data_IF_036315925032
#
_entry.id   IF_036315925032
#
_cell.length_a   1.000
_cell.length_b   1.000
_cell.length_c   1.000
_cell.angle_alpha   90.00
_cell.angle_beta   90.00
_cell.angle_gamma   90.00
#
_symmetry.space_group_name_H-M   'P 1'
#
loop_
_entity.id
_entity.type
_entity.pdbx_description
1 polymer ?
#
# COMPACT_ATOMS: atom_id res chain seq x y z
N UNK A 1 -39.39 7.88 -7.78
CA UNK A 1 -38.26 8.71 -8.99
C UNK A 1 -37.22 7.96 -8.42
N UNK A 2 -36.58 6.76 -9.18
CA UNK A 2 -34.63 6.70 -8.61
C UNK A 2 -34.56 6.01 -7.30
N UNK A 3 -35.19 4.89 -6.68
CA UNK A 3 -34.37 3.74 -6.34
C UNK A 3 -33.15 3.50 -7.62
N UNK A 4 -31.92 4.24 -7.63
CA UNK A 4 -30.74 2.89 -8.60
C UNK A 4 -30.44 2.36 -7.35
N UNK A 5 -30.98 0.99 -7.75
CA UNK A 5 -30.18 -0.13 -7.11
C UNK A 5 -28.79 -0.20 -7.13
N UNK A 6 -28.09 -0.23 -6.57
CA UNK A 6 -26.89 0.41 -6.19
C UNK A 6 -26.03 -0.86 -6.49
N UNK A 7 -25.50 -1.32 -7.66
CA UNK A 7 -24.81 -2.42 -8.51
C UNK A 7 -23.95 -2.78 -7.56
N UNK A 8 -23.88 -4.30 -7.27
CA UNK A 8 -22.06 -4.74 -6.49
C UNK A 8 -21.49 -4.98 -7.87
N UNK A 9 -20.91 -3.73 -8.39
CA UNK A 9 -20.29 -3.96 -9.42
C UNK A 9 -18.11 -3.62 -9.06
N UNK A 10 -18.36 -4.89 -7.59
CA UNK A 10 -17.04 -4.94 -7.36
C UNK A 10 -16.36 -5.46 -7.94
N UNK A 11 -16.45 -6.41 -9.13
CA UNK A 11 -15.15 -7.12 -9.76
C UNK A 11 -14.93 -6.48 -10.99
N UNK A 12 -13.58 -6.22 -11.89
CA UNK A 12 -13.22 -5.43 -12.32
C UNK A 12 -13.26 -7.02 -13.90
N UNK A 13 -13.78 -6.94 -15.27
CA UNK A 13 -14.52 -8.02 -15.55
C UNK A 13 -13.12 -8.46 -16.57
N UNK A 14 -12.65 -9.42 -17.39
CA UNK A 14 -11.94 -9.88 -17.67
C UNK A 14 -11.24 -9.15 -19.03
N UNK A 15 -12.02 -8.60 -19.68
CA UNK A 15 -11.60 -7.30 -20.38
C UNK A 15 -10.76 -6.13 -20.25
N UNK A 16 -11.35 -5.62 -18.56
CA UNK A 16 -10.39 -4.69 -18.06
C UNK A 16 -9.28 -4.89 -17.52
N UNK A 17 -9.40 -6.86 -16.96
CA UNK A 17 -7.65 -7.08 -16.63
C UNK A 17 -6.86 -6.85 -18.14
N UNK A 18 -7.66 -7.54 -18.38
CA UNK A 18 -6.38 -7.77 -20.14
C UNK A 18 -6.24 -6.50 -20.79
N UNK A 19 -6.90 -5.29 -20.61
CA UNK A 19 -6.33 -3.67 -20.75
C UNK A 19 -5.43 -3.58 -19.91
N UNK A 20 -5.66 -3.71 -18.58
CA UNK A 20 -4.82 -3.57 -17.44
C UNK A 20 -3.15 -4.07 -17.85
N UNK A 21 -3.12 -5.12 -18.64
CA UNK A 21 -2.03 -5.86 -18.76
C UNK A 21 -1.74 -5.58 -19.95
N UNK A 22 -2.16 -5.27 -21.14
CA UNK A 22 -1.51 -4.18 -22.16
C UNK A 22 -1.36 -3.48 -21.80
N UNK A 23 -1.25 -2.49 -20.85
CA UNK A 23 -1.05 -1.32 -20.45
C UNK A 23 0.18 -1.27 -19.74
N UNK A 24 0.55 -1.99 -19.02
CA UNK A 24 1.75 -2.59 -18.30
C UNK A 24 2.80 -2.97 -19.08
N UNK A 25 2.10 -3.65 -20.28
CA UNK A 25 3.42 -4.47 -21.39
C UNK A 25 3.99 -3.13 -22.12
N UNK A 26 3.49 -1.95 -21.94
CA UNK A 26 3.71 -1.05 -22.22
C UNK A 26 5.74 0.27 -21.90
N UNK A 27 5.82 -0.82 -21.15
CA UNK A 27 7.06 0.11 -20.36
C UNK A 27 7.08 1.41 -19.25
N UNK A 28 5.61 1.28 -18.92
CA UNK A 28 5.13 2.60 -18.54
C UNK A 28 5.22 2.63 -16.89
N UNK A 29 5.30 3.58 -15.96
CA UNK A 29 5.27 3.24 -14.49
C UNK A 29 4.25 3.49 -14.17
N UNK A 30 4.37 2.22 -13.35
CA UNK A 30 2.93 1.28 -12.38
C UNK A 30 2.09 2.11 -12.06
N UNK A 31 2.68 3.72 -11.69
CA UNK A 31 1.17 4.61 -11.39
C UNK A 31 0.59 5.25 -12.55
N UNK A 32 1.32 5.15 -13.20
CA UNK A 32 0.60 5.91 -14.54
C UNK A 32 -0.39 4.61 -15.53
N UNK A 33 0.17 3.77 -15.39
CA UNK A 33 -0.63 2.81 -15.65
C UNK A 33 -1.93 2.28 -15.05
N UNK A 34 -2.06 2.57 -13.56
CA UNK A 34 -3.21 2.16 -12.85
C UNK A 34 -4.05 3.54 -13.53
N UNK A 35 -3.89 4.74 -13.68
CA UNK A 35 -4.19 5.90 -13.67
C UNK A 35 -5.01 5.95 -15.30
N UNK A 36 -4.10 5.46 -16.39
CA UNK A 36 -4.53 5.24 -17.45
C UNK A 36 -5.47 4.30 -17.75
N UNK A 37 -5.58 3.34 -16.99
CA UNK A 37 -6.71 2.00 -17.21
C UNK A 37 -7.92 2.54 -15.81
N UNK A 38 -7.69 3.44 -15.40
CA UNK A 38 -9.19 4.19 -14.14
C UNK A 38 -9.65 4.73 -15.13
N UNK A 39 -9.21 6.02 -15.91
CA UNK A 39 -9.87 6.80 -16.87
C UNK A 39 -10.58 6.05 -17.64
N UNK A 40 -9.68 4.75 -18.66
CA UNK A 40 -10.55 4.14 -19.42
C UNK A 40 -11.91 2.87 -18.89
N UNK A 41 -12.19 2.94 -17.40
CA UNK A 41 -12.89 1.94 -16.83
C UNK A 41 -14.09 3.78 -16.18
N UNK A 42 -13.87 4.71 -16.66
CA UNK A 42 -14.59 5.74 -16.23
C UNK A 42 -14.21 5.82 -14.55
N UNK A 43 -13.09 5.45 -13.74
CA UNK A 43 -13.39 5.29 -12.40
C UNK A 43 -12.82 6.20 -12.15
N UNK A 44 -13.00 6.53 -10.68
CA UNK A 44 -12.08 7.74 -10.37
C UNK A 44 -10.75 7.36 -9.94
N UNK A 45 -9.73 7.95 -9.88
CA UNK A 45 -7.75 8.04 -9.70
C UNK A 45 -7.31 7.05 -8.66
N UNK A 46 -7.00 6.18 -9.09
CA UNK A 46 -6.48 5.44 -7.28
C UNK A 46 -5.55 6.69 -6.11
N UNK A 47 -6.17 5.98 -5.31
CA UNK A 47 -5.87 6.48 -3.86
C UNK A 47 -4.34 5.96 -3.22
N UNK A 48 -3.85 6.79 -2.63
CA UNK A 48 -2.85 6.76 -2.06
C UNK A 48 -2.66 7.30 -0.18
N UNK A 49 -2.47 6.61 0.50
CA UNK A 49 -2.16 6.68 1.68
C UNK A 49 -0.96 6.59 2.34
N UNK A 50 -0.32 7.80 2.56
CA UNK A 50 0.91 7.58 2.77
C UNK A 50 1.28 7.61 4.50
N UNK A 51 1.88 6.99 5.17
CA UNK A 51 2.15 6.96 6.54
C UNK A 51 3.80 6.71 6.67
N UNK A 52 4.46 7.65 7.57
CA UNK A 52 6.10 7.81 7.40
C UNK A 52 6.00 7.16 9.03
N UNK A 53 7.08 6.48 9.21
CA UNK A 53 7.32 6.09 10.25
C UNK A 53 9.18 5.95 10.51
N UNK A 54 9.87 5.95 11.75
CA UNK A 54 10.79 5.70 12.15
C UNK A 54 11.55 7.58 12.30
N UNK A 55 12.61 7.84 12.95
CA UNK A 55 13.80 9.04 12.89
C UNK A 55 13.70 9.54 11.73
N UNK A 56 14.35 10.62 11.49
CA UNK A 56 14.29 11.48 9.95
C UNK A 56 15.66 10.74 9.86
N UNK A 57 16.80 10.26 10.38
CA UNK A 57 17.80 9.36 9.51
C UNK A 57 17.54 7.63 9.36
N UNK A 58 16.26 7.21 9.82
CA UNK A 58 16.11 6.25 9.42
C UNK A 58 14.40 5.64 9.17
N UNK A 59 13.82 6.69 8.25
CA UNK A 59 12.51 7.07 7.85
C UNK A 59 12.21 5.70 6.70
N UNK A 60 11.05 5.19 7.36
CA UNK A 60 10.29 3.87 6.55
C UNK A 60 9.31 4.86 5.75
N UNK A 61 8.73 4.74 4.71
CA UNK A 61 7.60 4.77 3.73
C UNK A 61 7.05 3.91 3.69
N UNK A 62 5.63 3.72 4.24
CA UNK A 62 4.29 2.80 4.10
C UNK A 62 3.75 3.67 3.26
N UNK A 63 3.26 2.70 1.93
CA UNK A 63 2.20 3.22 1.20
C UNK A 63 0.89 2.04 0.78
N UNK A 64 -0.42 2.93 1.02
CA UNK A 64 -1.50 2.02 0.37
C UNK A 64 -1.82 2.65 -0.63
N UNK A 65 -2.40 1.45 -1.77
CA UNK A 65 -2.75 2.00 -2.91
C UNK A 65 -4.60 1.43 -2.70
N UNK A 66 -5.63 2.19 -2.60
CA UNK A 66 -6.89 1.77 -2.85
C UNK A 66 -7.57 2.28 -3.96
N UNK A 67 -8.59 1.21 -4.10
CA UNK A 67 -9.39 1.70 -5.88
C UNK A 67 -10.59 1.06 -5.09
N UNK A 68 -11.82 2.21 -5.84
CA UNK A 68 -12.81 1.92 -4.91
C UNK A 68 -13.30 1.60 -3.87
N UNK A 69 -12.33 2.10 -3.09
CA UNK A 69 -12.51 1.91 -1.43
C UNK A 69 -11.72 0.69 -1.14
N UNK A 70 -11.56 0.05 -2.07
CA UNK A 70 -10.68 -1.30 -1.38
C UNK A 70 -8.94 -1.03 -1.27
N UNK A 71 -8.24 -1.58 -0.54
CA UNK A 71 -6.74 -1.76 -0.46
C UNK A 71 -6.29 -3.03 -1.39
N UNK A 72 -5.98 -2.43 -2.38
CA UNK A 72 -5.32 -3.48 -3.54
C UNK A 72 -4.13 -3.65 -3.63
N UNK A 73 -3.15 -2.38 -2.82
CA UNK A 73 -1.85 -3.17 -2.92
C UNK A 73 -1.06 -2.38 -1.52
N UNK A 74 0.31 -2.30 -1.45
CA UNK A 74 0.94 -1.77 -0.44
C UNK A 74 2.29 -1.81 -0.65
N UNK A 75 2.83 -0.93 -0.50
CA UNK A 75 4.56 -0.76 -0.87
C UNK A 75 5.37 -0.03 0.59
N UNK A 76 6.51 -0.11 1.03
CA UNK A 76 7.40 0.25 1.66
C UNK A 76 8.93 0.78 1.02
N UNK A 77 9.52 1.63 1.28
CA UNK A 77 10.41 2.44 1.11
C UNK A 77 11.36 3.02 2.19
N UNK A 78 12.54 2.72 2.34
CA UNK A 78 13.12 3.35 3.52
C UNK A 78 14.01 4.93 2.29
N UNK A 79 13.37 5.97 3.57
CA UNK A 79 13.59 7.36 2.68
C UNK A 79 13.53 7.66 1.66
N UNK A 80 12.40 7.01 0.73
CA UNK A 80 11.87 7.77 -0.46
C UNK A 80 10.65 7.37 -0.65
N UNK A 81 9.80 8.17 -0.38
CA UNK A 81 8.10 8.23 -0.39
C UNK A 81 7.73 7.63 -2.15
N UNK A 82 8.32 8.43 -2.86
CA UNK A 82 7.77 7.70 -4.59
C UNK A 82 8.29 6.13 -4.49
N UNK A 83 9.16 5.93 -4.02
CA UNK A 83 9.73 4.40 -4.10
C UNK A 83 8.65 3.52 -3.64
N UNK A 84 8.18 3.69 -2.52
CA UNK A 84 7.11 3.41 -1.39
C UNK A 84 5.70 3.29 -2.50
N UNK A 85 5.21 4.33 -3.61
CA UNK A 85 4.49 4.43 -3.95
C UNK A 85 3.98 3.67 -5.56
N UNK A 86 5.66 3.37 -6.04
CA UNK A 86 5.79 2.46 -7.35
C UNK A 86 5.75 1.64 -6.88
N UNK A 87 6.02 0.75 -5.61
CA UNK A 87 6.29 -0.62 -4.79
C UNK A 87 4.80 -1.06 -4.71
N UNK A 88 3.48 0.13 -4.04
CA UNK A 88 2.20 -0.39 -3.92
C UNK A 88 1.29 -0.22 -5.37
N UNK A 89 1.80 1.09 -6.04
CA UNK A 89 1.00 0.29 -7.62
C UNK A 89 1.62 -0.91 -7.91
N UNK A 90 2.55 -1.26 -8.09
CA UNK A 90 3.55 -2.44 -8.51
C UNK A 90 2.30 -3.74 -8.15
N UNK A 91 2.17 -4.04 -6.58
CA UNK A 91 1.82 -4.46 -6.15
C UNK A 91 0.59 -4.46 -6.37
N UNK A 92 -0.39 -3.22 -6.37
CA UNK A 92 -1.78 -2.91 -6.59
C UNK A 92 -2.08 -3.96 -8.63
N UNK A 93 -1.40 -3.89 -8.98
CA UNK A 93 -1.18 -4.64 -10.55
C UNK A 93 -1.16 -6.26 -10.71
N UNK A 94 -0.27 -6.36 -9.89
CA UNK A 94 0.27 -7.72 -9.46
C UNK A 94 -1.26 -8.46 -8.66
N UNK A 95 -1.93 -7.99 -7.94
CA UNK A 95 -2.87 -8.50 -6.92
C UNK A 95 -4.09 -8.52 -8.21
N UNK A 96 -4.21 -7.41 -8.78
CA UNK A 96 -5.63 -7.04 -10.05
C UNK A 96 -5.33 -8.29 -11.19
N UNK A 97 -3.98 -8.79 -11.70
CA UNK A 97 -3.38 -9.93 -12.32
C UNK A 97 -3.58 -10.84 -12.07
N UNK A 98 -3.33 -10.84 -11.07
CA UNK A 98 -2.96 -12.91 -10.28
C UNK A 98 -4.58 -13.22 -9.46
N UNK A 99 -5.04 -12.16 -8.75
CA UNK A 99 -6.37 -12.87 -7.76
C UNK A 99 -7.17 -11.81 -8.40
N UNK A 100 -8.17 -11.65 -9.28
CA UNK A 100 -9.59 -10.86 -9.60
C UNK A 100 -10.36 -10.98 -8.08
N UNK A 101 -10.67 -12.13 -6.96
CA UNK A 101 -11.11 -12.62 -6.11
C UNK A 101 -10.73 -12.38 -4.41
N UNK A 102 -9.75 -11.59 -4.81
CA UNK A 102 -9.05 -11.77 -2.88
C UNK A 102 -8.34 -10.45 -2.69
N UNK A 103 -9.57 -9.55 -2.63
CA UNK A 103 -9.20 -8.26 -2.04
C UNK A 103 -9.94 -8.01 -0.42
N UNK A 104 -9.37 -9.51 0.20
CA UNK A 104 -10.03 -9.44 1.44
C UNK A 104 -8.61 -8.68 2.41
N UNK A 105 -8.67 -8.14 3.24
CA UNK A 105 -7.75 -7.42 4.13
C UNK A 105 -7.19 -8.18 5.06
N UNK A 106 -5.93 -8.18 5.03
CA UNK A 106 -4.55 -8.77 5.81
C UNK A 106 -3.88 -7.62 6.11
N UNK A 107 -4.43 -7.22 6.98
CA UNK A 107 -3.23 -5.73 7.44
C UNK A 107 -2.29 -6.74 8.39
N UNK A 108 -0.83 -6.16 7.81
CA UNK A 108 0.29 -6.72 8.73
C UNK A 108 -0.30 -5.56 10.23
N UNK A 109 -1.01 -6.68 11.62
CA UNK A 109 -0.83 -6.03 12.33
C UNK A 109 0.61 -5.71 13.35
N UNK A 110 1.66 -4.34 13.02
CA UNK A 110 2.58 -3.99 13.40
C UNK A 110 2.71 -4.01 14.83
N UNK A 111 2.74 -5.40 15.24
CA UNK A 111 3.23 -6.08 17.10
C UNK A 111 4.26 -4.82 17.35
N UNK A 112 3.84 -3.69 18.13
CA UNK A 112 3.80 -2.58 18.90
C UNK A 112 4.96 -3.67 20.44
N UNK A 113 6.25 -4.22 19.75
CA UNK A 113 7.20 -3.93 21.12
C UNK A 113 7.43 -2.76 21.83
N UNK A 114 6.95 -2.25 22.13
CA UNK A 114 6.90 -0.94 23.08
C UNK A 114 8.61 -2.11 24.43
N UNK A 115 9.39 -2.44 24.24
CA UNK A 115 10.76 -2.79 24.85
C UNK A 115 11.43 -1.28 25.68
N UNK A 116 10.31 -0.85 26.70
CA UNK A 116 10.57 0.51 27.99
C UNK A 116 11.38 -0.94 28.78
N UNK A 117 12.86 -0.98 28.77
CA UNK A 117 13.84 -1.70 29.32
C UNK A 117 14.58 -0.15 30.41
N UNK A 118 14.01 0.99 31.19
CA UNK A 118 14.86 1.84 32.01
C UNK A 118 14.72 0.88 33.35
N UNK A 119 16.14 0.42 33.17
CA UNK A 119 16.57 -0.14 34.50
C UNK A 119 17.58 0.38 35.11
N UNK A 120 17.33 0.98 36.34
CA UNK A 120 17.51 2.10 37.12
C UNK A 120 19.51 1.75 37.91
N UNK A 121 20.10 2.58 37.46
CA UNK A 121 21.39 3.06 38.48
C UNK A 121 21.19 2.68 39.84
N UNK A 122 22.11 2.03 39.99
CA UNK A 122 22.35 1.60 42.06
C UNK A 122 24.34 1.95 41.69
N UNK A 123 24.65 2.89 42.59
CA UNK A 123 25.72 3.41 42.68
C UNK A 123 26.59 2.79 44.26
N UNK A 124 27.05 2.36 44.16
CA UNK A 124 28.63 1.48 45.09
C UNK A 124 29.70 1.57 44.91
N UNK A 125 30.49 2.11 44.63
CA UNK A 125 31.98 1.99 45.85
C UNK A 125 32.37 1.52 47.14
N UNK A 126 33.28 0.51 47.49
CA UNK A 126 34.74 1.19 47.72
C UNK A 126 35.41 -0.51 47.37
N UNK A 127 36.90 0.15 46.98
CA UNK A 127 37.93 0.23 47.65
C UNK A 127 38.73 -1.24 48.49
N UNK A 128 39.88 -1.02 48.00
CA UNK A 128 41.26 -1.36 48.55
C UNK A 128 41.03 -2.74 49.80
N UNK A 129 41.64 -4.07 49.17
CA UNK A 129 43.00 -4.69 49.99
C UNK A 129 43.72 -5.50 48.71
#
# INVERSE_FOLDING_TARGET
QFAQEILSDDEYSLNDLERLQSIVASDRPYISAIKEWRNFLYKPDAEYDFSRTGSDHESEWYVTCSLDGKIVGTGTSRGRKQEAKSRAAASAIRNLLSNPLSTSTEFPTHTRASETGEGDREEEREEST
#
